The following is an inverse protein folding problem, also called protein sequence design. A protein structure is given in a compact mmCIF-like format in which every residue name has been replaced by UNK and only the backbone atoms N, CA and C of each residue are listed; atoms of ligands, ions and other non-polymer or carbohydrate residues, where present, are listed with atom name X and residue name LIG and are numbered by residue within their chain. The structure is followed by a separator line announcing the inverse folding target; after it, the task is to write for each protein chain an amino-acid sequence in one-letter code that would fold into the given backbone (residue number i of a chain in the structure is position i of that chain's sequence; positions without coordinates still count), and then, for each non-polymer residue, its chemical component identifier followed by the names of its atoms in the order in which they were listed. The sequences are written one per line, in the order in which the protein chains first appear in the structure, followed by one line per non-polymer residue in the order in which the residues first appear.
data_IF_503585418385
#
_entry.id   IF_503585418385
#
_cell.length_a   1.000
_cell.length_b   1.000
_cell.length_c   1.000
_cell.angle_alpha   90.00
_cell.angle_beta   90.00
_cell.angle_gamma   90.00
#
_symmetry.space_group_name_H-M   'P 1'
#
loop_
_entity.id
_entity.type
_entity.pdbx_description
1 polymer ?
#
# COMPACT_ATOMS: atom_id res chain seq x y z
N UNK A 1 -62.98 30.22 -0.66
CA UNK A 1 -61.93 30.82 0.01
C UNK A 1 -60.91 29.81 0.67
N UNK A 2 -61.69 28.66 1.43
CA UNK A 2 -61.07 27.39 1.82
C UNK A 2 -60.03 26.66 0.48
N UNK A 3 -60.60 26.15 -0.71
CA UNK A 3 -60.18 25.32 -1.92
C UNK A 3 -58.72 26.04 -2.55
N UNK A 4 -58.40 27.68 -2.32
CA UNK A 4 -57.06 28.40 -2.57
C UNK A 4 -56.33 28.42 -1.99
N UNK A 5 -56.55 28.01 -0.65
CA UNK A 5 -56.00 28.22 0.65
C UNK A 5 -54.92 26.84 0.99
N UNK A 6 -56.02 25.52 0.45
CA UNK A 6 -55.83 23.84 0.16
C UNK A 6 -54.91 24.12 -0.97
N UNK A 7 -55.14 24.34 -2.31
CA UNK A 7 -54.37 24.60 -3.12
C UNK A 7 -53.17 24.73 -3.03
N UNK A 8 -52.43 26.22 -2.66
CA UNK A 8 -51.55 26.53 -2.16
C UNK A 8 -50.36 26.19 -1.45
N UNK A 9 -50.95 25.54 -0.30
CA UNK A 9 -50.62 24.30 1.03
C UNK A 9 -49.85 23.17 0.36
N UNK A 10 -50.90 22.62 -0.72
CA UNK A 10 -50.32 21.48 -1.46
C UNK A 10 -49.25 21.44 -2.33
N UNK A 11 -49.10 22.80 -2.99
CA UNK A 11 -48.06 23.19 -4.17
C UNK A 11 -46.99 23.54 -3.45
N UNK A 12 -46.93 24.49 -2.27
CA UNK A 12 -45.60 24.31 -1.26
C UNK A 12 -45.56 22.96 -0.73
N UNK A 13 -45.55 22.35 -0.40
CA UNK A 13 -45.37 20.87 0.15
C UNK A 13 -44.72 20.14 -1.22
N UNK A 14 -45.67 20.30 -2.62
CA UNK A 14 -44.73 19.67 -3.78
C UNK A 14 -43.57 20.12 -3.89
N UNK A 15 -43.06 21.49 -3.85
CA UNK A 15 -42.35 22.39 -4.03
C UNK A 15 -40.90 22.24 -2.99
N UNK A 16 -41.44 22.37 -1.82
CA UNK A 16 -40.20 21.72 -0.87
C UNK A 16 -40.12 20.58 -1.03
N UNK A 17 -41.04 19.52 -1.36
CA UNK A 17 -40.53 17.70 -1.43
C UNK A 17 -39.53 17.89 -2.90
N UNK A 18 -39.83 18.42 -3.65
CA UNK A 18 -38.86 18.10 -5.20
C UNK A 18 -37.55 18.92 -4.66
N UNK A 19 -37.79 20.25 -3.99
CA UNK A 19 -36.31 20.81 -3.38
C UNK A 19 -35.16 19.96 -2.64
N UNK A 20 -35.97 18.99 -1.63
CA UNK A 20 -35.50 18.13 -0.47
C UNK A 20 -34.69 17.33 -1.56
N UNK A 21 -35.58 16.69 -2.30
CA UNK A 21 -35.11 15.21 -3.46
C UNK A 21 -33.71 15.42 -4.13
N UNK A 22 -34.07 16.59 -4.67
CA UNK A 22 -33.07 17.76 -5.05
C UNK A 22 -31.63 17.65 -4.11
N UNK A 23 -31.87 17.89 -3.16
CA UNK A 23 -30.80 18.48 -2.54
C UNK A 23 -30.13 17.13 -1.76
N UNK A 24 -30.84 15.68 -1.34
CA UNK A 24 -30.29 14.83 -0.80
C UNK A 24 -29.80 14.12 -2.55
N UNK A 25 -30.36 14.06 -3.54
CA UNK A 25 -29.56 13.64 -4.74
C UNK A 25 -28.10 14.48 -5.00
N UNK A 26 -27.76 15.47 -4.60
CA UNK A 26 -26.87 16.65 -4.91
C UNK A 26 -26.03 16.17 -3.44
N UNK A 27 -26.39 16.12 -2.87
CA UNK A 27 -25.78 15.57 -1.63
C UNK A 27 -24.85 14.32 -1.85
N UNK A 28 -25.85 13.31 -2.20
CA UNK A 28 -25.33 11.91 -2.50
C UNK A 28 -24.55 11.88 -3.57
N UNK A 29 -24.03 12.46 -4.61
CA UNK A 29 -23.44 12.56 -5.38
C UNK A 29 -22.41 13.22 -4.81
N UNK A 30 -22.40 14.00 -4.76
CA UNK A 30 -21.02 14.65 -3.66
C UNK A 30 -20.30 13.72 -2.92
N UNK A 31 -20.85 13.01 -2.31
CA UNK A 31 -20.75 12.47 -1.08
C UNK A 31 -20.07 11.15 -2.27
N UNK A 32 -20.31 10.52 -3.48
CA UNK A 32 -19.69 9.39 -3.91
C UNK A 32 -18.36 10.00 -4.52
N UNK A 33 -18.68 11.60 -5.23
CA UNK A 33 -16.98 11.83 -5.87
C UNK A 33 -16.81 11.92 -5.00
N UNK A 34 -16.41 12.43 -3.67
CA UNK A 34 -15.55 13.16 -2.85
C UNK A 34 -15.01 11.82 -2.09
N UNK A 35 -15.41 10.32 -2.02
CA UNK A 35 -14.93 9.38 -2.33
C UNK A 35 -14.21 8.82 -3.18
N UNK A 36 -14.76 8.59 -4.25
CA UNK A 36 -13.55 8.38 -5.52
C UNK A 36 -12.56 9.05 -5.72
N UNK A 37 -12.31 10.23 -5.26
CA UNK A 37 -11.24 11.08 -5.81
C UNK A 37 -10.22 10.90 -4.36
N UNK A 38 -10.84 10.64 -2.89
CA UNK A 38 -10.11 10.08 -2.29
C UNK A 38 -8.99 8.83 -2.22
N UNK A 39 -10.03 7.78 -2.96
CA UNK A 39 -9.61 6.52 -3.22
C UNK A 39 -8.63 6.57 -4.43
N UNK A 40 -9.13 7.67 -5.43
CA UNK A 40 -7.82 7.74 -6.64
C UNK A 40 -6.76 8.51 -5.86
N UNK A 41 -6.80 9.10 -5.11
CA UNK A 41 -5.72 9.68 -4.52
C UNK A 41 -4.64 9.04 -3.29
N UNK A 42 -5.39 8.39 -2.62
CA UNK A 42 -4.39 7.38 -2.19
C UNK A 42 -3.63 6.33 -2.79
N UNK A 43 -4.32 6.20 -4.27
CA UNK A 43 -4.44 4.95 -4.83
C UNK A 43 -2.89 5.73 -5.54
N UNK A 44 -3.05 6.75 -5.89
CA UNK A 44 -1.72 7.12 -7.05
C UNK A 44 -0.97 7.59 -5.85
N UNK A 45 -0.67 8.15 -4.50
CA UNK A 45 0.55 7.82 -3.54
C UNK A 45 0.94 6.67 -2.94
N UNK A 46 0.23 5.57 -3.02
CA UNK A 46 0.61 4.58 -2.93
C UNK A 46 1.17 3.60 -4.00
N UNK A 47 0.76 4.19 -5.04
CA UNK A 47 1.72 3.86 -6.48
C UNK A 47 2.90 4.64 -6.45
N UNK A 48 3.48 5.63 -6.18
CA UNK A 48 4.43 6.46 -5.97
C UNK A 48 5.26 6.27 -4.91
N UNK A 49 4.92 6.18 -4.14
CA UNK A 49 5.55 5.14 -2.80
C UNK A 49 5.69 3.78 -3.36
N UNK A 50 5.23 2.70 -4.14
CA UNK A 50 5.93 1.40 -4.64
C UNK A 50 6.60 1.71 -5.37
N UNK A 51 6.90 2.81 -6.63
CA UNK A 51 7.64 3.00 -7.55
C UNK A 51 8.51 3.91 -6.85
N UNK A 52 9.05 4.85 -5.80
CA UNK A 52 10.01 4.83 -5.06
C UNK A 52 10.73 3.83 -4.32
N UNK A 53 10.05 3.37 -3.43
CA UNK A 53 10.66 1.94 -2.62
C UNK A 53 12.14 0.91 -3.96
N UNK A 54 10.61 0.47 -4.92
CA UNK A 54 10.96 -0.11 -6.03
C UNK A 54 12.48 0.64 -6.69
N UNK A 55 12.35 1.65 -6.80
CA UNK A 55 13.83 2.47 -7.44
C UNK A 55 14.69 2.09 -6.77
N UNK A 56 14.85 2.66 -5.15
CA UNK A 56 15.67 2.44 -4.37
C UNK A 56 16.07 1.30 -3.89
N UNK A 57 15.40 0.61 -4.09
CA UNK A 57 15.61 -1.17 -4.02
C UNK A 57 16.54 -1.18 -5.19
N UNK A 58 16.28 -1.32 -6.54
CA UNK A 58 17.44 -1.74 -7.91
C UNK A 58 18.72 -0.44 -7.43
N UNK A 59 18.72 0.79 -7.36
CA UNK A 59 19.83 1.38 -7.03
C UNK A 59 20.49 0.86 -5.82
N UNK A 60 20.15 0.29 -4.40
CA UNK A 60 20.78 0.03 -3.80
C UNK A 60 21.51 -1.79 -3.99
N UNK A 61 20.36 -2.20 -4.75
CA UNK A 61 20.75 -3.66 -5.28
C UNK A 61 21.36 -4.13 -5.96
N UNK A 62 21.64 -3.23 -7.49
CA UNK A 62 22.25 -2.81 -8.51
C UNK A 62 23.17 -2.40 -8.64
N UNK A 63 24.07 -1.45 -7.40
CA UNK A 63 25.44 -1.45 -7.34
C UNK A 63 26.30 -2.81 -6.58
N UNK A 64 25.53 -3.70 -5.86
CA UNK A 64 26.56 -4.44 -5.70
C UNK A 64 25.25 -6.04 -4.89
N UNK A 65 25.14 -6.85 -6.18
CA UNK A 65 24.66 -7.65 -6.20
C UNK A 65 24.93 -8.92 -4.99
N UNK A 66 25.76 -8.87 -5.09
CA UNK A 66 26.41 -9.61 -3.66
C UNK A 66 25.62 -9.08 -2.26
N UNK A 67 25.80 -7.93 -1.85
CA UNK A 67 25.17 -7.22 -0.77
C UNK A 67 23.72 -7.76 -0.91
N UNK A 68 23.09 -7.51 -1.65
CA UNK A 68 21.77 -7.82 -1.90
C UNK A 68 21.46 -9.37 -1.67
N UNK A 69 22.13 -10.30 -2.27
CA UNK A 69 21.97 -11.83 -1.79
C UNK A 69 22.27 -11.74 -0.44
N UNK A 70 22.95 -11.25 0.40
CA UNK A 70 23.44 -11.56 1.62
C UNK A 70 22.10 -10.30 2.61
N UNK A 71 21.95 -9.38 2.57
CA UNK A 71 20.33 -8.92 2.72
C UNK A 71 19.54 -9.44 2.47
N UNK A 72 18.72 -9.82 2.05
CA UNK A 72 17.66 -10.84 1.67
C UNK A 72 17.85 -12.29 2.02
N UNK A 73 18.99 -12.51 2.56
CA UNK A 73 19.61 -13.81 3.34
C UNK A 73 19.30 -13.54 4.90
N UNK A 74 19.77 -12.21 5.17
CA UNK A 74 19.49 -11.77 6.92
C UNK A 74 17.62 -11.45 7.46
N UNK A 75 16.76 -10.86 6.08
CA UNK A 75 15.80 -10.91 6.26
C UNK A 75 15.18 -12.51 6.38
N UNK A 76 15.57 -12.75 5.86
CA UNK A 76 14.56 -14.76 5.81
C UNK A 76 15.18 -15.44 7.00
N UNK A 77 16.33 -14.83 7.86
CA UNK A 77 16.86 -15.24 8.96
C UNK A 77 15.80 -14.88 9.81
N UNK A 78 15.56 -13.52 9.85
CA UNK A 78 15.07 -12.48 10.74
C UNK A 78 13.32 -12.93 10.51
N UNK A 79 12.98 -13.44 9.64
CA UNK A 79 11.56 -14.21 9.58
C UNK A 79 11.25 -15.51 9.92
N UNK A 80 12.70 -16.36 9.90
CA UNK A 80 12.41 -18.20 10.13
C UNK A 80 12.59 -18.00 11.54
N UNK A 81 13.28 -17.17 12.58
CA UNK A 81 13.51 -16.89 14.05
C UNK A 81 12.32 -16.45 14.57
N UNK A 82 11.36 -15.50 13.96
CA UNK A 82 10.47 -14.99 14.96
C UNK A 82 9.31 -15.68 15.27
N UNK A 83 9.53 -17.40 15.01
CA UNK A 83 8.18 -18.09 15.89
C UNK A 83 9.51 -19.23 16.59
N UNK A 84 8.95 -18.92 17.77
CA UNK A 84 10.18 -20.02 18.88
C UNK A 84 10.04 -21.27 18.42
N UNK A 85 8.82 -22.17 17.30
CA UNK A 85 8.79 -23.54 17.32
C UNK A 85 9.52 -23.76 16.08
N UNK A 86 10.01 -23.25 15.28
CA UNK A 86 10.32 -23.45 13.91
C UNK A 86 12.05 -24.14 14.00
N UNK A 87 12.27 -25.76 14.12
CA UNK A 87 12.90 -26.61 13.93
C UNK A 87 13.54 -26.48 12.31
N UNK A 88 14.43 -25.10 12.06
CA UNK A 88 15.33 -25.49 10.59
C UNK A 88 16.31 -26.84 10.70
N UNK A 89 16.02 -27.71 9.57
CA UNK A 89 16.66 -28.97 9.95
C UNK A 89 17.85 -28.16 8.34
N UNK A 90 19.12 -28.15 8.33
CA UNK A 90 20.09 -27.05 7.49
C UNK A 90 21.38 -28.40 7.43
N UNK A 91 21.65 -28.92 5.96
CA UNK A 91 22.60 -29.73 5.81
C UNK A 91 23.70 -28.39 6.18
N UNK A 92 24.69 -28.28 6.66
CA UNK A 92 25.69 -27.84 6.44
C UNK A 92 26.64 -27.87 5.72
N UNK A 93 26.77 -28.82 5.05
CA UNK A 93 27.58 -28.66 3.37
C UNK A 93 27.12 -28.27 2.12
N UNK A 94 25.69 -27.88 1.91
CA UNK A 94 24.87 -27.31 0.96
C UNK A 94 24.05 -26.22 1.12
N UNK A 95 23.93 -26.00 2.21
CA UNK A 95 23.04 -25.02 2.82
C UNK A 95 22.98 -23.95 1.96
N UNK A 96 23.40 -23.12 1.14
CA UNK A 96 23.32 -21.68 0.77
C UNK A 96 22.61 -20.55 1.37
N UNK A 97 22.36 -21.14 2.57
CA UNK A 97 21.29 -20.39 3.37
C UNK A 97 22.74 -19.77 4.44
N UNK A 98 23.66 -20.00 4.77
CA UNK A 98 24.79 -19.95 5.68
C UNK A 98 26.05 -19.21 4.73
N UNK A 99 25.80 -19.58 3.69
CA UNK A 99 26.92 -19.48 2.64
C UNK A 99 27.64 -17.65 2.37
N UNK A 100 26.80 -16.95 3.04
CA UNK A 100 27.45 -15.55 3.32
C UNK A 100 28.27 -15.45 4.83
N UNK A 101 27.79 -16.03 5.93
CA UNK A 101 29.06 -15.96 7.20
C UNK A 101 29.98 -17.03 7.10
N UNK A 102 30.22 -17.98 5.89
CA UNK A 102 31.53 -18.80 5.52
C UNK A 102 32.05 -18.37 4.17
N UNK A 103 31.74 -16.86 4.81
CA UNK A 103 32.75 -16.20 3.61
C UNK A 103 34.14 -16.77 4.25
N UNK A 104 35.16 -17.06 3.77
CA UNK A 104 36.96 -16.72 3.93
C UNK A 104 37.01 -15.38 4.95
N UNK A 105 38.41 -16.24 5.48
CA UNK A 105 39.66 -14.71 5.97
C UNK A 105 40.10 -13.82 5.40
N UNK A 106 39.97 -12.81 4.68
CA UNK A 106 40.78 -11.72 4.01
C UNK A 106 40.75 -11.93 2.90
N UNK A 107 39.70 -11.16 1.98
CA UNK A 107 40.04 -11.09 0.57
C UNK A 107 41.04 -9.89 0.45
N UNK A 108 42.43 -9.66 0.48
CA UNK A 108 43.27 -8.82 0.64
C UNK A 108 42.90 -7.77 -0.98
N UNK A 109 42.77 -6.28 -0.75
CA UNK A 109 42.95 -5.73 -2.47
C UNK A 109 44.15 -6.39 -3.23
N UNK A 110 44.25 -6.92 -4.30
CA UNK A 110 45.00 -6.85 -4.88
C UNK A 110 45.25 -5.58 -6.31
N UNK A 111 45.67 -4.45 -5.81
CA UNK A 111 46.28 -3.02 -6.36
C UNK A 111 47.53 -2.69 -6.25
N UNK A 112 48.55 -3.10 -7.03
CA UNK A 112 49.66 -2.71 -6.98
C UNK A 112 50.27 -1.28 -6.34
#
# INVERSE_FOLDING_TARGET
MEAERKRVANELRSTGGAEGEKIRADADRQREVTIANAYRDAQKIKGEGDAQAARLYADSFGRDPQFAQFYRSLEAYKSSFNSKGDVMVLDPGSSEFFKGMRGTPGGAPARK
#
